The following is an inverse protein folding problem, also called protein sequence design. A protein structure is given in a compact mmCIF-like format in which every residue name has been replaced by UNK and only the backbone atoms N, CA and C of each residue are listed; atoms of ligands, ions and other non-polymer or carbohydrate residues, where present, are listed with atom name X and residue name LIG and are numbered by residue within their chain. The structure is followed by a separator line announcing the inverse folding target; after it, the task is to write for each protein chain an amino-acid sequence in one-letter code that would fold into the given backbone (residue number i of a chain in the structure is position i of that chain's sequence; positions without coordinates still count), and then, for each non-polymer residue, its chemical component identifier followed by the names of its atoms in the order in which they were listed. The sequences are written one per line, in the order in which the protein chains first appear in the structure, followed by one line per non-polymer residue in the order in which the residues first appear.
data_IF_352238863938
#
_entry.id   IF_352238863938
#
_cell.length_a   1.000
_cell.length_b   1.000
_cell.length_c   1.000
_cell.angle_alpha   90.00
_cell.angle_beta   90.00
_cell.angle_gamma   90.00
#
_symmetry.space_group_name_H-M   'P 1'
#
loop_
_entity.id
_entity.type
_entity.pdbx_description
1 polymer ?
#
# COMPACT_ATOMS: atom_id res chain seq x y z
N UNK A 1 -30.83 10.99 0.25
CA UNK A 1 -30.23 11.06 1.56
C UNK A 1 -28.67 10.90 1.33
N UNK A 2 -27.88 11.97 1.42
CA UNK A 2 -25.87 11.65 1.12
C UNK A 2 -25.74 11.19 2.17
N UNK A 3 -24.62 9.84 1.94
CA UNK A 3 -23.91 9.56 2.55
C UNK A 3 -23.20 10.14 3.80
N UNK A 4 -23.35 10.69 4.74
CA UNK A 4 -22.07 11.18 5.55
C UNK A 4 -20.76 10.87 5.70
N UNK A 5 -20.26 11.84 4.36
CA UNK A 5 -18.55 11.09 4.38
C UNK A 5 -17.57 11.00 5.71
N UNK A 6 -17.48 10.10 5.92
CA UNK A 6 -16.48 9.78 7.62
C UNK A 6 -15.14 9.82 7.17
N UNK A 7 -14.85 11.16 7.07
CA UNK A 7 -13.25 12.08 6.73
C UNK A 7 -13.25 12.98 7.03
N UNK A 8 -11.97 12.88 7.49
CA UNK A 8 -11.39 14.61 8.37
C UNK A 8 -10.97 15.76 7.10
N UNK A 9 -11.59 16.74 6.87
CA UNK A 9 -10.79 17.91 6.09
C UNK A 9 -9.74 18.36 6.43
N UNK A 10 -8.71 18.98 5.35
CA UNK A 10 -6.98 19.01 5.86
C UNK A 10 -7.15 19.72 6.83
N UNK A 11 -7.45 20.74 7.67
CA UNK A 11 -7.82 20.97 8.78
C UNK A 11 -7.54 20.11 10.29
N UNK A 12 -8.38 19.22 10.62
CA UNK A 12 -8.72 18.21 11.21
C UNK A 12 -7.80 17.50 10.97
N UNK A 13 -7.07 16.59 9.83
CA UNK A 13 -6.54 15.87 9.27
C UNK A 13 -4.92 16.25 9.79
N UNK A 14 -4.31 17.88 10.15
CA UNK A 14 -3.07 18.70 10.17
C UNK A 14 -3.29 18.43 11.49
N UNK A 15 -4.19 18.52 12.52
CA UNK A 15 -4.25 18.83 14.14
C UNK A 15 -3.99 17.24 14.09
N UNK A 16 -4.83 16.18 14.00
CA UNK A 16 -4.69 14.95 13.90
C UNK A 16 -3.02 14.22 14.21
N UNK A 17 -2.54 14.51 12.92
CA UNK A 17 -1.47 14.32 12.74
C UNK A 17 -0.01 15.04 13.47
N UNK A 18 -0.97 16.35 14.12
CA UNK A 18 -0.17 16.81 14.49
C UNK A 18 1.29 17.72 13.86
N UNK A 19 0.91 18.25 12.36
CA UNK A 19 1.09 18.75 11.35
C UNK A 19 0.98 20.22 10.80
N UNK A 20 1.31 20.90 9.63
CA UNK A 20 0.61 21.79 9.40
C UNK A 20 -0.08 21.78 8.30
N UNK A 21 -1.16 22.49 7.84
CA UNK A 21 -2.32 22.16 6.47
C UNK A 21 -1.25 21.81 5.39
N UNK A 22 -0.39 22.98 5.07
CA UNK A 22 0.59 22.79 4.23
C UNK A 22 1.30 21.72 3.92
N UNK A 23 1.85 20.92 5.08
CA UNK A 23 2.32 19.45 5.24
C UNK A 23 1.62 18.45 4.84
N UNK A 24 0.11 18.52 5.09
CA UNK A 24 -1.38 17.63 4.62
C UNK A 24 -0.95 17.75 3.29
N UNK A 25 -1.22 18.90 2.90
CA UNK A 25 -1.57 18.73 1.28
C UNK A 25 -0.46 18.63 0.56
N UNK A 26 0.95 19.04 0.63
CA UNK A 26 2.01 18.06 0.17
C UNK A 26 1.99 16.50 0.38
N UNK A 27 1.49 16.29 1.30
CA UNK A 27 1.33 14.49 1.68
C UNK A 27 0.64 13.94 0.70
N UNK A 28 -0.42 14.78 0.25
CA UNK A 28 -2.23 14.68 -0.53
C UNK A 28 -0.96 14.70 -2.15
N UNK A 29 -0.49 15.70 -2.16
CA UNK A 29 -0.37 15.83 -3.44
C UNK A 29 1.25 14.60 -3.70
N UNK A 30 2.16 14.10 -2.79
CA UNK A 30 3.42 13.29 -2.57
C UNK A 30 2.66 11.87 -3.07
N UNK A 31 1.28 11.83 -2.53
CA UNK A 31 0.54 10.37 -2.81
C UNK A 31 0.85 9.55 -1.45
N UNK A 32 1.28 10.40 -0.24
CA UNK A 32 1.60 9.69 0.98
C UNK A 32 0.51 9.53 2.02
N UNK A 33 -0.98 10.37 1.27
CA UNK A 33 -1.46 10.57 2.10
C UNK A 33 -3.08 10.80 1.26
N UNK A 34 -3.72 9.26 1.12
CA UNK A 34 -5.03 9.34 0.17
C UNK A 34 -5.80 10.70 0.57
N UNK A 35 -6.39 11.21 -0.30
CA UNK A 35 -7.26 11.74 -0.41
C UNK A 35 -8.78 12.01 -1.24
N UNK A 36 -9.84 11.97 -1.23
CA UNK A 36 -10.56 12.43 -2.49
C UNK A 36 -11.05 14.06 -2.49
N UNK A 37 -11.72 15.08 -3.55
CA UNK A 37 -12.03 16.17 -3.79
C UNK A 37 -13.06 16.43 -4.21
N UNK A 38 -14.20 16.23 -3.01
CA UNK A 38 -15.67 16.91 -2.97
C UNK A 38 -15.87 18.47 -3.10
N UNK A 39 -16.36 18.35 -4.43
CA UNK A 39 -16.57 20.01 -4.68
C UNK A 39 -15.27 20.53 -4.64
N UNK A 40 -15.08 21.50 -3.87
CA UNK A 40 -14.09 22.76 -3.78
C UNK A 40 -13.00 22.14 -2.37
N UNK A 41 -13.60 20.93 -1.71
CA UNK A 41 -13.01 20.15 -0.68
C UNK A 41 -11.80 19.00 -0.91
N UNK A 42 -10.82 18.98 -0.15
CA UNK A 42 -10.52 17.74 -0.23
C UNK A 42 -10.87 16.90 1.38
N UNK A 43 -11.16 15.49 1.29
CA UNK A 43 -11.65 15.17 2.19
C UNK A 43 -10.94 13.82 2.35
N UNK A 44 -10.38 13.67 3.56
CA UNK A 44 -9.67 12.54 3.68
C UNK A 44 -9.93 11.47 4.66
N UNK A 45 -10.11 10.01 4.34
CA UNK A 45 -10.53 8.94 5.01
C UNK A 45 -10.31 9.18 6.57
N UNK A 46 -10.55 8.62 7.31
CA UNK A 46 -10.28 8.27 9.00
C UNK A 46 -9.10 7.43 8.77
N UNK A 47 -9.32 6.38 8.24
CA UNK A 47 -7.85 5.17 7.94
C UNK A 47 -6.73 5.53 7.62
N UNK A 48 -6.80 6.43 6.56
CA UNK A 48 -5.59 7.38 6.03
C UNK A 48 -4.97 8.18 7.76
N UNK A 49 -5.52 8.59 7.66
CA UNK A 49 -5.08 9.45 8.70
C UNK A 49 -4.89 8.52 10.18
N UNK A 50 -5.20 7.51 10.40
CA UNK A 50 -4.80 6.76 11.46
C UNK A 50 -3.70 5.94 10.98
N UNK A 51 -3.70 5.41 9.70
CA UNK A 51 -2.72 4.83 9.11
C UNK A 51 -1.15 5.33 9.00
N UNK A 52 -1.27 7.42 8.83
CA UNK A 52 -0.13 8.12 8.98
C UNK A 52 -0.04 7.98 10.46
N UNK A 53 -0.72 7.94 11.58
CA UNK A 53 -0.44 8.53 12.57
C UNK A 53 0.56 7.00 13.49
N UNK A 54 0.47 6.13 12.45
CA UNK A 54 1.38 4.84 13.15
C UNK A 54 2.60 4.50 12.31
N UNK A 55 2.66 5.18 11.29
CA UNK A 55 4.13 5.23 10.89
C UNK A 55 5.06 5.69 11.65
N UNK A 56 6.20 5.18 11.64
CA UNK A 56 7.28 6.15 12.50
C UNK A 56 7.83 7.49 11.69
N UNK A 57 7.91 8.40 12.87
CA UNK A 57 8.29 9.46 11.83
C UNK A 57 10.03 9.76 11.79
N UNK A 58 9.83 8.78 10.97
CA UNK A 58 11.17 8.86 10.46
C UNK A 58 11.36 9.76 9.54
N UNK A 59 12.63 10.23 9.37
CA UNK A 59 13.14 11.31 8.78
C UNK A 59 14.11 10.80 7.29
N UNK A 60 13.45 11.46 6.34
CA UNK A 60 14.33 11.60 4.98
C UNK A 60 13.11 11.92 3.84
N UNK A 61 13.05 12.33 2.78
CA UNK A 61 12.50 12.14 1.59
C UNK A 61 12.29 10.75 0.75
N UNK A 62 11.12 9.95 0.55
CA UNK A 62 11.16 8.60 -0.16
C UNK A 62 11.30 8.90 -1.37
N UNK A 63 12.47 7.71 -1.54
CA UNK A 63 12.98 7.62 -2.87
C UNK A 63 11.91 7.98 -3.84
N UNK A 64 12.50 8.02 -5.26
CA UNK A 64 11.64 7.74 -6.20
C UNK A 64 10.87 6.40 -6.88
N UNK A 65 9.61 6.22 -7.37
CA UNK A 65 9.39 5.18 -7.63
C UNK A 65 10.93 3.98 -8.60
N UNK A 66 11.28 4.96 -9.20
CA UNK A 66 12.59 3.77 -10.08
C UNK A 66 13.51 3.60 -9.19
N UNK A 67 13.86 4.31 -8.09
CA UNK A 67 15.02 3.86 -7.27
C UNK A 67 14.26 2.87 -5.83
N UNK A 68 13.20 3.14 -5.60
CA UNK A 68 12.53 2.32 -4.64
C UNK A 68 12.75 0.87 -5.60
N UNK A 69 12.54 0.63 -6.83
CA UNK A 69 12.21 -0.22 -7.23
C UNK A 69 13.84 -1.25 -7.50
N UNK A 70 14.39 -0.07 -7.71
CA UNK A 70 15.92 -0.77 -8.10
C UNK A 70 16.44 -1.22 -6.52
N UNK A 71 16.07 -0.37 -5.35
CA UNK A 71 16.56 -1.01 -4.23
C UNK A 71 15.36 -2.65 -4.00
N UNK A 72 14.74 -2.47 -4.10
CA UNK A 72 13.46 -4.10 -4.14
C UNK A 72 14.29 -5.06 -4.69
N UNK A 73 14.91 -4.84 -5.98
CA UNK A 73 15.60 -6.04 -6.97
C UNK A 73 17.17 -5.71 -6.25
N UNK A 74 17.85 -5.02 -5.57
CA UNK A 74 19.16 -5.25 -4.76
C UNK A 74 18.88 -6.29 -3.70
N UNK A 75 17.88 -5.79 -2.83
CA UNK A 75 17.70 -6.83 -1.73
C UNK A 75 17.03 -8.41 -2.23
N UNK A 76 16.26 -7.94 -3.12
CA UNK A 76 15.76 -9.27 -3.94
C UNK A 76 16.87 -10.04 -4.29
N UNK A 77 18.13 -9.79 -5.18
CA UNK A 77 19.44 -10.36 -5.14
C UNK A 77 20.71 -10.95 -4.51
N UNK A 78 20.20 -10.42 -2.77
CA UNK A 78 20.85 -10.53 -2.02
C UNK A 78 22.74 -9.27 -2.69
N UNK A 79 22.50 -8.31 -3.27
CA UNK A 79 23.10 -7.40 -3.50
C UNK A 79 23.04 -5.79 -2.64
N UNK A 80 22.30 -6.22 -1.35
CA UNK A 80 22.28 -5.15 -0.47
C UNK A 80 21.59 -6.49 0.81
N UNK A 81 22.38 -6.06 2.31
CA UNK A 81 21.69 -6.87 3.50
C UNK A 81 20.38 -6.48 3.74
N UNK A 82 19.60 -7.75 3.96
CA UNK A 82 18.54 -7.37 4.36
C UNK A 82 18.28 -6.65 5.56
N UNK A 83 18.78 -6.61 6.51
CA UNK A 83 19.13 -5.81 7.77
C UNK A 83 18.62 -3.98 7.34
N UNK A 84 18.77 -3.62 5.97
CA UNK A 84 18.78 -2.22 5.67
C UNK A 84 17.41 -2.03 5.69
N UNK A 85 16.63 -2.98 5.24
CA UNK A 85 14.97 -3.14 4.85
C UNK A 85 14.01 -2.57 6.18
N UNK A 86 14.77 -2.99 7.26
CA UNK A 86 13.54 -2.91 8.55
C UNK A 86 13.74 -1.61 9.19
N UNK A 87 15.02 -0.70 8.75
CA UNK A 87 15.36 0.35 9.27
C UNK A 87 15.07 1.44 8.49
N UNK A 88 14.86 1.03 7.11
CA UNK A 88 14.35 2.09 5.78
C UNK A 88 13.84 1.82 4.95
N UNK A 89 12.65 0.71 5.17
CA UNK A 89 11.50 0.55 4.15
C UNK A 89 10.29 1.41 4.08
N UNK A 90 10.48 2.54 4.76
CA UNK A 90 9.91 3.71 4.75
C UNK A 90 10.04 4.81 3.52
N UNK A 91 11.46 4.73 3.14
CA UNK A 91 12.35 5.17 2.03
C UNK A 91 11.70 4.66 0.54
N UNK A 92 10.65 3.05 0.60
CA UNK A 92 10.23 2.67 -0.54
C UNK A 92 8.40 2.95 -0.38
N UNK A 93 8.23 3.70 -0.07
CA UNK A 93 6.86 4.23 -0.36
C UNK A 93 6.52 4.35 -1.03
N UNK A 94 7.36 5.35 -1.93
CA UNK A 94 7.01 5.81 -3.61
C UNK A 94 6.96 4.76 -4.55
N UNK A 95 7.59 3.54 -4.40
CA UNK A 95 6.91 2.57 -5.22
C UNK A 95 6.03 2.50 -5.97
N UNK A 96 4.53 2.61 -5.75
CA UNK A 96 3.60 2.49 -6.48
C UNK A 96 2.59 3.90 -5.79
N UNK A 97 1.89 4.08 -6.66
CA UNK A 97 1.05 5.42 -6.34
C UNK A 97 0.15 4.31 -5.40
N UNK A 98 -1.33 4.63 -4.24
CA UNK A 98 -1.83 3.45 -3.68
C UNK A 98 -3.31 4.10 -3.58
N UNK A 99 -4.38 3.92 -3.72
CA UNK A 99 -5.65 4.01 -3.42
C UNK A 99 -6.22 2.70 -2.22
N UNK A 100 -6.78 3.35 -1.20
CA UNK A 100 -7.27 2.27 -0.49
C UNK A 100 -8.69 2.93 -0.24
N UNK A 101 -9.57 1.40 -0.23
CA UNK A 101 -11.33 1.83 -0.22
C UNK A 101 -11.72 0.39 -0.33
N UNK A 102 -13.35 0.25 -0.26
CA UNK A 102 -13.86 -0.76 0.14
C UNK A 102 -14.22 -1.81 -1.11
N UNK A 103 -13.98 -2.92 -1.62
CA UNK A 103 -14.78 -3.68 -2.50
C UNK A 103 -15.64 -4.44 -2.38
N UNK A 104 -16.84 -4.96 -3.03
CA UNK A 104 -17.68 -6.06 -2.32
C UNK A 104 -16.96 -7.42 -1.87
N UNK A 105 -17.42 -7.90 -0.69
CA UNK A 105 -16.89 -8.83 0.11
C UNK A 105 -16.46 -10.31 -0.89
N UNK A 106 -17.95 -10.49 -1.54
CA UNK A 106 -18.51 -11.33 -2.72
C UNK A 106 -16.93 -11.53 -4.07
N UNK A 107 -16.19 -10.41 -3.95
CA UNK A 107 -15.43 -9.95 -5.26
C UNK A 107 -14.06 -10.37 -4.90
N UNK A 108 -13.63 -10.33 -3.27
CA UNK A 108 -12.15 -10.65 -2.75
C UNK A 108 -11.75 -12.28 -3.42
N UNK A 109 -12.19 -12.77 -3.39
CA UNK A 109 -12.37 -14.27 -3.75
C UNK A 109 -11.80 -14.33 -5.57
N UNK A 110 -12.51 -13.79 -5.97
CA UNK A 110 -12.03 -13.68 -7.75
C UNK A 110 -10.90 -12.66 -8.31
N UNK A 111 -10.44 -12.03 -7.24
CA UNK A 111 -9.48 -11.15 -7.20
C UNK A 111 -7.92 -12.25 -7.34
N UNK A 112 -7.69 -13.25 -6.85
CA UNK A 112 -6.88 -14.38 -6.50
C UNK A 112 -7.48 -14.74 -8.13
N UNK A 113 -7.73 -14.80 -8.75
CA UNK A 113 -8.18 -15.54 -9.92
C UNK A 113 -8.06 -14.45 -11.55
N UNK A 114 -7.88 -13.18 -11.15
CA UNK A 114 -7.62 -12.50 -11.72
C UNK A 114 -6.34 -11.75 -12.32
N UNK A 115 -6.29 -12.14 -14.13
CA UNK A 115 -5.16 -12.10 -14.45
C UNK A 115 -4.14 -10.46 -14.59
N UNK A 116 -5.44 -9.77 -14.42
CA UNK A 116 -4.64 -8.21 -14.22
C UNK A 116 -4.85 -7.88 -12.94
N UNK A 117 -4.24 -8.83 -12.31
CA UNK A 117 -3.79 -8.51 -10.68
C UNK A 117 -2.57 -8.95 -10.30
N UNK A 118 -1.49 -8.80 -9.34
CA UNK A 118 -0.50 -9.21 -8.52
C UNK A 118 -1.08 -8.94 -7.21
N UNK A 119 -0.76 -10.23 -6.07
CA UNK A 119 -1.57 -10.00 -4.74
C UNK A 119 -0.03 -9.42 -3.98
N UNK A 120 -0.07 -8.81 -3.30
CA UNK A 120 0.84 -7.92 -1.85
C UNK A 120 -0.01 -8.35 -0.68
N UNK A 121 1.24 -7.79 0.21
CA UNK A 121 0.66 -7.60 1.53
C UNK A 121 0.96 -9.28 2.15
N UNK A 122 -0.02 -9.64 3.19
CA UNK A 122 0.35 -10.73 4.07
C UNK A 122 -0.78 -12.03 3.19
N UNK A 123 -0.91 -12.19 2.11
CA UNK A 123 -1.34 -13.13 0.72
C UNK A 123 0.13 -13.64 0.22
N UNK A 124 0.12 -12.76 0.19
CA UNK A 124 1.60 -12.72 -0.66
C UNK A 124 3.04 -13.12 0.27
N UNK A 125 2.85 -12.93 1.69
CA UNK A 125 4.15 -13.76 2.70
C UNK A 125 3.31 -14.79 2.86
N UNK A 126 2.00 -15.24 2.88
CA UNK A 126 1.50 -16.26 3.36
C UNK A 126 1.53 -17.50 2.08
N UNK A 127 1.51 -17.37 0.64
CA UNK A 127 2.34 -17.77 -0.31
C UNK A 127 3.65 -18.27 -0.34
N UNK A 128 4.00 -17.55 -0.36
CA UNK A 128 5.61 -17.24 -0.18
C UNK A 128 6.57 -18.24 1.17
N UNK A 129 5.40 -18.94 1.96
CA UNK A 129 5.81 -19.14 3.39
C UNK A 129 6.05 -18.72 4.43
N UNK A 130 5.86 -17.34 4.50
CA UNK A 130 6.17 -16.95 5.68
C UNK A 130 4.34 -17.15 6.18
N UNK A 131 4.81 -16.86 8.20
CA UNK A 131 3.71 -17.47 8.88
C UNK A 131 2.19 -16.54 8.76
N UNK A 132 2.66 -15.50 7.39
CA UNK A 132 1.42 -14.83 7.41
C UNK A 132 -0.29 -15.24 8.06
N UNK A 133 -0.84 -14.70 8.55
CA UNK A 133 -2.62 -14.75 8.10
C UNK A 133 -3.27 -14.43 6.95
N UNK A 134 -3.01 -15.28 5.87
CA UNK A 134 -3.72 -14.92 4.53
C UNK A 134 -5.46 -14.58 5.27
N UNK A 135 -6.34 -13.34 4.28
CA UNK A 135 -7.22 -13.31 4.04
C UNK A 135 -7.55 -12.03 5.73
N UNK A 136 -6.34 -11.40 5.91
CA UNK A 136 -6.77 -9.97 6.59
C UNK A 136 -6.81 -9.11 6.03
N UNK A 137 -7.98 -7.84 6.14
CA UNK A 137 -8.10 -6.86 5.02
C UNK A 137 -7.32 -5.90 6.13
N UNK A 138 -6.50 -4.81 5.22
CA UNK A 138 -6.75 -4.49 3.12
C UNK A 138 -6.27 -5.90 2.84
N UNK A 139 -6.67 -6.63 1.80
CA UNK A 139 -6.25 -6.71 0.54
C UNK A 139 -5.34 -5.91 0.07
N UNK A 140 -3.61 -6.25 -0.32
CA UNK A 140 -3.27 -5.24 -1.05
C UNK A 140 -2.90 -6.07 -2.74
N UNK A 141 -3.33 -5.62 -3.46
CA UNK A 141 -3.39 -5.38 -4.40
C UNK A 141 -2.70 -4.85 -5.85
N UNK A 142 -1.82 -5.18 -6.31
CA UNK A 142 -0.94 -4.23 -7.76
C UNK A 142 -1.93 -4.69 -9.14
N UNK A 143 -2.11 -3.37 -9.74
CA UNK A 143 -2.42 -2.76 -11.25
C UNK A 143 -1.63 -2.26 -11.49
N UNK A 144 -1.58 -2.26 -13.36
CA UNK A 144 -1.02 -1.14 -13.73
C UNK A 144 -1.68 -0.01 -14.33
N UNK A 145 -0.81 1.25 -14.17
CA UNK A 145 -1.45 2.41 -14.39
C UNK A 145 -2.24 2.52 -15.65
N UNK A 146 -2.12 1.67 -16.32
CA UNK A 146 -3.23 2.00 -17.96
C UNK A 146 -4.54 0.78 -17.45
N UNK A 147 -4.77 0.08 -16.08
CA UNK A 147 -5.87 -0.83 -16.31
C UNK A 147 -6.14 -0.16 -14.42
N UNK A 148 -5.66 0.75 -13.71
CA UNK A 148 -6.11 1.15 -12.43
C UNK A 148 -7.80 1.91 -13.15
N UNK A 149 -8.41 2.37 -13.63
CA UNK A 149 -9.29 2.97 -13.70
C UNK A 149 -10.44 1.96 -13.68
N UNK A 150 -9.79 1.33 -14.79
CA UNK A 150 -11.18 0.00 -15.29
C UNK A 150 -11.36 -0.92 -14.62
N UNK A 151 -10.35 -1.34 -13.55
CA UNK A 151 -10.37 -2.39 -12.20
C UNK A 151 -10.72 -2.03 -11.38
N UNK A 152 -10.73 -0.70 -10.81
CA UNK A 152 -10.99 0.12 -9.69
C UNK A 152 -12.79 0.03 -10.00
N UNK A 153 -13.44 0.47 -11.22
CA UNK A 153 -14.84 0.35 -11.43
C UNK A 153 -15.45 -0.83 -11.68
N UNK A 154 -14.72 -2.16 -12.06
CA UNK A 154 -15.06 -3.00 -11.60
C UNK A 154 -15.58 -3.79 -10.37
N UNK A 155 -14.44 -3.51 -9.54
CA UNK A 155 -14.72 -4.41 -8.33
C UNK A 155 -15.63 -3.20 -7.93
N UNK A 156 -16.17 -1.93 -8.10
CA UNK A 156 -17.06 -1.07 -7.21
C UNK A 156 -16.03 -0.64 -6.23
N UNK A 157 -15.18 -0.18 -6.55
CA UNK A 157 -14.19 0.37 -5.33
C UNK A 157 -15.05 1.56 -4.52
N UNK A 158 -15.24 1.97 -3.30
CA UNK A 158 -15.48 3.04 -2.74
C UNK A 158 -14.56 3.61 -1.94
N UNK A 159 -13.49 4.59 -2.24
CA UNK A 159 -12.66 5.25 -2.09
C UNK A 159 -12.98 5.97 -0.41
N UNK A 160 -13.75 6.44 -0.02
CA UNK A 160 -14.25 7.31 1.32
C UNK A 160 -15.23 6.33 2.02
N UNK A 161 -14.44 5.40 2.55
CA UNK A 161 -14.53 4.49 3.51
C UNK A 161 -14.67 4.37 5.40
N UNK A 162 -15.03 3.84 6.30
CA UNK A 162 -14.41 4.16 7.14
C UNK A 162 -13.67 2.42 7.64
N UNK A 163 -13.99 1.59 7.16
CA UNK A 163 -13.60 0.03 7.15
C UNK A 163 -13.08 -0.23 5.18
N UNK A 164 -11.97 0.15 5.09
CA UNK A 164 -11.37 -0.30 3.90
C UNK A 164 -11.17 -2.11 4.14
N UNK A 165 -11.26 -2.77 2.91
CA UNK A 165 -10.89 -4.01 3.03
C UNK A 165 -9.97 -4.04 1.39
N UNK A 166 -9.39 -3.48 0.82
CA UNK A 166 -8.54 -3.23 -0.43
C UNK A 166 -7.26 -1.96 -0.47
N UNK A 167 -6.52 -2.22 -0.84
CA UNK A 167 -5.28 -1.33 -1.20
C UNK A 167 -5.09 -1.49 -2.90
N UNK A 168 -5.08 -1.08 -3.33
CA UNK A 168 -5.00 -1.14 -4.54
C UNK A 168 -3.25 0.11 -5.17
N UNK A 169 -2.28 -0.70 -5.31
CA UNK A 169 -1.19 -0.39 -6.04
C UNK A 169 -1.29 -0.03 -6.95
N UNK A 170 -0.70 1.43 -7.37
CA UNK A 170 -0.75 1.39 -8.95
C UNK A 170 0.98 1.75 -9.20
N UNK A 171 1.30 0.52 -10.55
CA UNK A 171 2.75 0.51 -10.93
C UNK A 171 2.65 0.70 -12.24
N UNK A 172 3.59 1.60 -13.00
CA UNK A 172 3.72 1.31 -14.31
C UNK A 172 3.76 0.32 -15.06
N UNK A 173 3.42 0.58 -16.24
CA UNK A 173 3.28 -0.73 -17.53
C UNK A 173 4.83 -1.49 -17.29
N UNK A 174 6.04 -0.73 -17.43
CA UNK A 174 7.28 -1.44 -17.14
C UNK A 174 7.68 -2.42 -16.08
N UNK A 175 7.03 -1.63 -14.99
CA UNK A 175 6.93 -2.51 -13.87
C UNK A 175 5.86 -4.02 -13.91
N UNK A 176 4.51 -3.45 -13.98
CA UNK A 176 3.77 -4.46 -14.55
C UNK A 176 4.00 -5.51 -15.21
N UNK A 177 4.59 -5.84 -15.98
CA UNK A 177 5.10 -6.54 -16.86
C UNK A 177 6.43 -7.68 -16.49
N UNK A 178 7.32 -6.95 -15.63
CA UNK A 178 7.96 -7.75 -14.43
C UNK A 178 7.52 -8.24 -13.00
N UNK A 179 6.46 -7.90 -12.34
CA UNK A 179 5.57 -8.20 -11.24
C UNK A 179 4.63 -9.42 -11.90
N UNK A 180 3.85 -9.05 -13.40
CA UNK A 180 2.88 -10.58 -13.79
C UNK A 180 3.63 -11.34 -14.08
N UNK A 181 4.91 -11.59 -14.12
CA UNK A 181 4.96 -13.09 -14.07
C UNK A 181 4.35 -13.97 -13.34
N UNK A 182 4.89 -13.33 -11.65
CA UNK A 182 4.54 -14.04 -10.55
C UNK A 182 2.56 -13.66 -10.66
N UNK A 183 2.09 -14.89 -9.84
CA UNK A 183 1.20 -14.32 -9.28
C UNK A 183 0.93 -13.62 -8.27
N UNK A 184 1.86 -13.57 -7.37
CA UNK A 184 2.31 -12.89 -5.93
C UNK A 184 3.62 -12.13 -5.67
N UNK A 185 3.47 -11.00 -5.45
CA UNK A 185 4.76 -10.09 -4.80
C UNK A 185 5.48 -10.95 -4.51
N UNK A 186 6.86 -10.31 -4.10
CA UNK A 186 7.88 -10.81 -3.41
C UNK A 186 8.27 -10.64 -2.17
N UNK A 187 8.66 -11.51 -1.47
CA UNK A 187 8.46 -10.80 0.06
C UNK A 187 8.64 -9.56 0.03
N UNK A 188 9.87 -9.40 -0.20
CA UNK A 188 10.50 -7.48 0.20
C UNK A 188 9.29 -6.40 0.01
N UNK A 189 8.64 -7.17 -1.25
CA UNK A 189 7.02 -5.98 -1.19
C UNK A 189 6.08 -6.41 -0.27
N UNK A 190 6.05 -7.62 -0.11
CA UNK A 190 4.80 -7.50 0.99
C UNK A 190 5.55 -7.04 2.51
N UNK A 191 6.11 -7.58 2.67
CA UNK A 191 6.59 -7.19 3.34
C UNK A 191 6.58 -5.44 3.73
N UNK A 192 7.06 -4.81 2.83
CA UNK A 192 6.73 -3.19 2.45
C UNK A 192 5.17 -2.58 2.59
N UNK A 193 4.35 -3.80 2.15
CA UNK A 193 3.17 -3.46 2.04
C UNK A 193 2.71 -3.57 3.17
N UNK A 194 2.89 -4.51 4.20
CA UNK A 194 2.72 -5.40 5.47
C UNK A 194 2.97 -3.65 6.97
N UNK A 195 4.41 -3.30 6.44
CA UNK A 195 4.69 -2.36 7.30
C UNK A 195 3.85 -1.03 7.31
N UNK A 196 3.65 -0.79 5.76
CA UNK A 196 2.55 0.53 5.38
C UNK A 196 0.99 0.11 5.99
N UNK A 197 0.98 -1.01 6.06
CA UNK A 197 -0.35 -1.00 6.99
C UNK A 197 -0.48 -1.18 8.57
N UNK A 198 1.32 -1.01 8.92
CA UNK A 198 0.97 -1.36 10.40
C UNK A 198 0.64 -2.39 10.90
N UNK A 199 0.74 -3.66 9.94
CA UNK A 199 0.59 -4.73 10.08
C UNK A 199 1.39 -5.41 11.11
N UNK A 200 1.55 -6.44 12.10
CA UNK A 200 2.65 -7.50 12.95
C UNK A 200 2.99 -8.32 12.24
N UNK A 201 2.44 -8.99 11.04
CA UNK A 201 2.90 -10.00 10.01
C UNK A 201 4.10 -9.49 9.81
N UNK A 202 4.72 -8.30 9.66
CA UNK A 202 5.95 -7.44 8.84
C UNK A 202 6.75 -8.60 9.99
N UNK A 203 6.52 -8.30 10.76
CA UNK A 203 7.47 -9.05 11.72
C UNK A 203 7.83 -10.25 11.67
N UNK A 204 7.02 -11.38 11.38
CA UNK A 204 7.35 -12.37 11.26
C UNK A 204 7.64 -12.63 9.36
N UNK A 205 7.38 -11.92 8.54
CA UNK A 205 8.09 -12.05 7.21
C UNK A 205 9.46 -11.48 7.42
N UNK A 206 9.94 -10.36 8.07
CA UNK A 206 11.45 -10.22 8.16
C UNK A 206 12.02 -11.46 8.98
N UNK A 207 11.81 -11.93 9.58
CA UNK A 207 12.40 -13.41 10.29
C UNK A 207 12.36 -14.33 9.10
N UNK A 208 11.27 -14.19 8.31
CA UNK A 208 11.93 -15.19 7.04
C UNK A 208 12.77 -14.83 6.38
N UNK A 209 12.30 -13.15 5.82
CA UNK A 209 13.53 -12.92 4.89
C UNK A 209 15.09 -12.80 5.53
N UNK A 210 15.28 -12.92 6.81
CA UNK A 210 16.68 -12.88 7.56
C UNK A 210 17.26 -14.56 7.37
N UNK A 211 16.65 -15.52 8.18
CA UNK A 211 16.86 -16.55 8.65
C UNK A 211 16.37 -17.59 7.37
N UNK A 212 15.51 -17.56 6.83
CA UNK A 212 15.03 -18.47 5.36
C UNK A 212 15.90 -18.49 3.99
N UNK A 213 16.54 -17.93 4.00
CA UNK A 213 17.42 -18.15 2.56
C UNK A 213 18.32 -18.97 3.06
N UNK A 214 18.14 -20.20 2.95
CA UNK A 214 19.45 -21.23 2.99
C UNK A 214 18.82 -22.06 1.90
#
# INVERSE_FOLDING_TARGET
MGALVDGFTVQEAADALGVTRVRVQHMIGDGQLVAERIGNRWIIPRHEVFRCQRLPRTGGRPYSATRSWSIIDELSHDHRPIEWLRDHWHMLRSRATHTTGRMLPDLIADVYHDPHVVVGGAHAAADRGAAARPFTPPLDVYVSDSKAVSYSMAIGLQTITAEPNVTIHIVTAERWDRLSADRTVNLIVAYTDLMEAGDRAADEVYRELRFGRR
#
